data_IF_373414114514
#
_entry.id   IF_373414114514
#
_cell.length_a   1.000
_cell.length_b   1.000
_cell.length_c   1.000
_cell.angle_alpha   90.00
_cell.angle_beta   90.00
_cell.angle_gamma   90.00
#
_symmetry.space_group_name_H-M   'P 1'
#
loop_
_entity.id
_entity.type
_entity.pdbx_description
1 polymer ?
#
# COMPACT_ATOMS: atom_id res chain seq x y z
N UNK A 1 -28.26 35.52 -4.63
CA UNK A 1 -27.66 34.45 -4.76
C UNK A 1 -26.19 33.90 -3.70
N UNK A 2 -27.03 32.73 -2.55
CA UNK A 2 -26.16 32.05 -1.47
C UNK A 2 -25.27 31.36 -1.98
N UNK A 3 -23.95 31.77 -2.24
CA UNK A 3 -23.01 30.25 -2.34
C UNK A 3 -23.07 29.58 -0.77
N UNK A 4 -24.20 28.21 -0.79
CA UNK A 4 -23.85 27.42 -0.15
C UNK A 4 -22.49 26.92 -0.34
N UNK A 5 -21.73 26.84 0.49
CA UNK A 5 -20.38 25.84 0.51
C UNK A 5 -20.77 24.81 1.32
N UNK A 6 -21.07 23.51 0.12
CA UNK A 6 -21.01 22.23 1.13
C UNK A 6 -20.03 22.03 1.78
N UNK A 7 -20.48 21.56 2.97
CA UNK A 7 -19.92 20.97 3.94
C UNK A 7 -18.98 20.17 3.56
N UNK A 8 -17.30 20.10 3.58
CA UNK A 8 -16.66 18.93 3.34
C UNK A 8 -16.50 17.87 4.19
N UNK A 9 -17.22 16.54 3.92
CA UNK A 9 -16.87 15.43 4.22
C UNK A 9 -16.28 15.38 5.50
N UNK A 10 -16.24 14.82 6.75
CA UNK A 10 -15.78 14.94 7.89
C UNK A 10 -14.77 14.05 7.60
N UNK A 11 -13.46 14.16 7.21
CA UNK A 11 -11.65 13.75 6.72
C UNK A 11 -11.68 12.53 7.74
N UNK A 12 -12.09 12.85 8.79
CA UNK A 12 -11.89 11.89 9.74
C UNK A 12 -12.19 10.43 9.89
N UNK A 13 -13.40 9.94 9.11
CA UNK A 13 -14.37 8.95 9.06
C UNK A 13 -13.61 7.73 9.30
N UNK A 14 -12.39 7.60 8.41
CA UNK A 14 -11.49 6.99 8.03
C UNK A 14 -10.80 6.08 8.76
N UNK A 15 -10.10 7.30 10.20
CA UNK A 15 -8.93 7.03 10.80
C UNK A 15 -9.63 6.16 12.10
N UNK A 16 -10.80 5.98 12.14
CA UNK A 16 -11.63 5.33 13.25
C UNK A 16 -11.07 3.68 12.80
N UNK A 17 -11.00 3.24 11.45
CA UNK A 17 -11.01 2.11 10.74
C UNK A 17 -9.24 1.57 11.58
N UNK A 18 -8.22 2.58 11.85
CA UNK A 18 -6.78 2.25 12.58
C UNK A 18 -7.02 1.01 13.90
N UNK A 19 -7.88 1.62 14.69
CA UNK A 19 -8.40 0.88 16.06
C UNK A 19 -9.82 -0.24 16.01
N UNK A 20 -10.84 -0.26 14.74
CA UNK A 20 -11.32 -1.24 14.73
C UNK A 20 -11.07 -2.54 13.62
N UNK A 21 -9.99 -2.40 12.26
CA UNK A 21 -9.30 -3.55 12.24
C UNK A 21 -8.09 -3.37 12.03
N UNK A 22 -7.62 -4.42 12.68
CA UNK A 22 -6.54 -4.77 12.61
C UNK A 22 -5.78 -5.99 11.16
N UNK A 23 -5.51 -5.67 10.51
CA UNK A 23 -4.73 -6.22 9.22
C UNK A 23 -3.72 -8.26 9.74
N UNK A 24 -4.13 -8.79 9.66
CA UNK A 24 -3.83 -10.12 9.75
C UNK A 24 -2.35 -10.31 9.45
N UNK A 25 -1.06 -10.46 10.04
CA UNK A 25 -0.10 -11.05 9.47
C UNK A 25 0.01 -11.90 7.93
N UNK A 26 1.02 -12.00 7.81
CA UNK A 26 1.55 -12.45 6.31
C UNK A 26 1.91 -13.71 6.87
N UNK A 27 2.26 -13.76 7.51
CA UNK A 27 3.13 -15.27 8.11
C UNK A 27 3.56 -16.56 6.97
N UNK A 28 3.88 -16.00 5.95
CA UNK A 28 4.55 -17.03 5.10
C UNK A 28 3.22 -17.29 3.96
N UNK A 29 2.15 -16.43 4.30
CA UNK A 29 0.88 -16.86 3.51
C UNK A 29 0.35 -15.38 2.69
N UNK A 30 0.44 -15.13 1.75
CA UNK A 30 -0.23 -14.17 0.89
C UNK A 30 -1.42 -14.31 0.52
N UNK A 31 -2.12 -15.36 0.30
CA UNK A 31 -3.43 -15.51 -0.54
C UNK A 31 -4.56 -14.97 0.18
N UNK A 32 -5.21 -14.35 -0.36
CA UNK A 32 -6.43 -13.67 0.14
C UNK A 32 -6.09 -12.61 1.14
N UNK A 33 -4.53 -12.22 1.43
CA UNK A 33 -4.54 -11.07 2.35
C UNK A 33 -4.90 -9.95 1.71
N UNK A 34 -5.25 -8.90 2.65
CA UNK A 34 -4.70 -7.25 2.21
C UNK A 34 -3.54 -6.73 2.38
N UNK A 35 -3.00 -5.59 1.52
CA UNK A 35 -1.89 -5.53 2.44
C UNK A 35 -2.05 -4.02 2.32
N UNK A 36 -2.06 -3.70 3.35
CA UNK A 36 -2.62 -2.41 3.70
C UNK A 36 -1.49 -1.51 4.79
N UNK A 37 -0.69 -2.66 5.33
CA UNK A 37 0.61 -1.71 6.39
C UNK A 37 1.64 -2.42 6.29
N UNK A 38 2.72 -1.79 6.49
CA UNK A 38 3.88 -2.69 6.54
C UNK A 38 4.29 -3.84 7.92
N UNK A 39 3.33 -3.14 8.98
CA UNK A 39 3.30 -3.93 10.20
C UNK A 39 3.06 -5.25 10.03
N UNK A 40 2.55 -5.48 8.63
CA UNK A 40 1.55 -7.70 8.58
C UNK A 40 3.25 -8.03 8.00
N UNK A 41 4.28 -7.68 8.17
CA UNK A 41 5.52 -8.29 7.15
C UNK A 41 6.52 -8.60 8.57
N UNK A 42 7.13 -9.86 8.40
CA UNK A 42 7.98 -10.24 8.96
C UNK A 42 9.17 -10.26 7.71
N UNK A 43 10.72 -10.80 8.58
CA UNK A 43 11.79 -10.82 7.49
C UNK A 43 11.74 -12.18 7.07
N UNK A 44 11.12 -13.41 6.84
CA UNK A 44 10.60 -14.35 6.28
C UNK A 44 9.75 -13.96 4.97
N UNK A 45 8.61 -12.83 5.79
CA UNK A 45 7.81 -12.50 4.30
C UNK A 45 8.24 -11.49 3.22
N UNK A 46 9.03 -10.71 3.87
CA UNK A 46 10.44 -10.06 3.17
C UNK A 46 11.35 -10.83 2.36
N UNK A 47 11.86 -11.87 2.62
CA UNK A 47 12.91 -12.74 2.22
C UNK A 47 11.95 -13.37 0.78
N UNK A 48 10.60 -13.80 0.73
CA UNK A 48 9.68 -14.78 0.12
C UNK A 48 9.47 -13.19 -1.32
N UNK A 49 9.14 -11.99 -0.80
CA UNK A 49 8.74 -11.09 -1.65
C UNK A 49 10.15 -10.89 -2.49
N UNK A 50 11.30 -11.08 -1.91
CA UNK A 50 12.73 -10.78 -3.17
C UNK A 50 13.03 -11.58 -3.47
N UNK A 51 12.81 -12.66 -3.16
CA UNK A 51 12.98 -14.22 -4.15
C UNK A 51 12.19 -13.96 -5.16
N UNK A 52 10.67 -13.82 -4.96
CA UNK A 52 9.62 -13.75 -6.08
C UNK A 52 10.03 -12.53 -6.88
N UNK A 53 10.02 -11.66 -6.66
CA UNK A 53 10.30 -10.09 -7.18
C UNK A 53 12.02 -10.57 -8.04
N UNK A 54 13.10 -11.03 -7.60
CA UNK A 54 14.30 -11.14 -8.64
C UNK A 54 13.67 -12.27 -9.44
N UNK A 55 12.80 -13.52 -9.37
CA UNK A 55 12.39 -14.66 -10.38
C UNK A 55 11.35 -13.47 -11.55
N UNK A 56 10.36 -13.00 -10.78
CA UNK A 56 9.27 -12.08 -11.85
C UNK A 56 10.46 -10.99 -12.61
N UNK A 57 11.33 -10.26 -12.23
CA UNK A 57 12.27 -9.20 -12.97
C UNK A 57 13.04 -9.91 -14.15
N UNK A 58 13.55 -11.45 -13.72
CA UNK A 58 14.17 -12.28 -14.93
C UNK A 58 13.52 -12.51 -16.03
N UNK A 59 12.26 -13.02 -15.51
CA UNK A 59 11.16 -13.61 -16.67
C UNK A 59 10.60 -12.50 -17.17
N UNK A 60 10.41 -11.09 -16.61
CA UNK A 60 10.04 -10.22 -17.76
C UNK A 60 11.08 -10.01 -18.64
N UNK A 61 12.44 -9.53 -18.18
CA UNK A 61 13.84 -9.28 -18.89
C UNK A 61 13.66 -10.51 -19.83
N UNK A 62 13.45 -11.84 -19.87
CA UNK A 62 13.62 -12.64 -20.70
C UNK A 62 12.32 -12.93 -21.66
N UNK A 63 11.34 -12.03 -21.62
CA UNK A 63 9.97 -12.16 -22.66
C UNK A 63 9.43 -13.44 -22.43
N UNK A 64 9.00 -14.17 -20.96
CA UNK A 64 9.15 -15.63 -20.89
C UNK A 64 7.37 -15.06 -20.70
N UNK A 65 6.43 -15.49 -21.96
CA UNK A 65 4.90 -15.70 -22.07
C UNK A 65 4.22 -16.43 -20.69
N UNK A 66 5.16 -17.45 -20.56
CA UNK A 66 4.81 -18.01 -18.77
C UNK A 66 4.24 -17.09 -17.53
N UNK A 67 5.20 -16.00 -17.41
CA UNK A 67 3.93 -14.71 -17.05
C UNK A 67 2.95 -14.46 -17.10
N UNK A 68 2.02 -14.61 -18.31
CA UNK A 68 1.09 -14.39 -18.56
C UNK A 68 0.19 -15.33 -17.86
N UNK A 69 0.40 -16.40 -17.69
CA UNK A 69 -0.83 -17.27 -16.55
C UNK A 69 -1.12 -17.22 -14.80
N UNK A 70 0.06 -16.11 -14.67
CA UNK A 70 0.04 -15.83 -13.41
C UNK A 70 -1.62 -15.20 -12.96
N UNK A 71 -1.91 -14.51 -13.44
CA UNK A 71 -3.29 -13.93 -13.58
C UNK A 71 -4.16 -14.29 -14.17
N UNK A 72 -4.03 -14.73 -15.34
CA UNK A 72 -4.90 -14.88 -16.19
C UNK A 72 -6.26 -15.22 -15.74
N UNK A 73 -7.46 -14.11 -16.26
CA UNK A 73 -8.55 -14.33 -15.48
C UNK A 73 -9.31 -13.99 -14.10
N UNK A 74 -7.81 -13.08 -13.90
CA UNK A 74 -8.21 -12.11 -12.51
C UNK A 74 -8.49 -10.58 -13.31
N UNK A 75 -9.06 -9.87 -12.28
CA UNK A 75 -9.74 -8.60 -12.43
C UNK A 75 -8.98 -7.53 -11.31
N UNK A 76 -7.93 -6.86 -11.76
CA UNK A 76 -7.60 -5.00 -11.01
C UNK A 76 -8.58 -4.43 -10.95
N UNK A 77 -8.87 -4.19 -9.93
CA UNK A 77 -9.67 -2.43 -9.97
C UNK A 77 -8.05 -1.32 -9.60
N UNK A 78 -8.50 -0.40 -9.81
CA UNK A 78 -7.60 0.73 -9.38
C UNK A 78 -8.41 2.04 -8.87
N UNK A 79 -8.67 2.32 -7.73
CA UNK A 79 -9.16 3.09 -7.31
C UNK A 79 -8.56 4.34 -6.51
N UNK A 80 -8.26 5.66 -7.47
CA UNK A 80 -7.17 6.82 -7.14
C UNK A 80 -7.60 8.09 -7.25
N UNK A 81 -8.21 8.16 -5.40
CA UNK A 81 -9.32 9.29 -5.52
C UNK A 81 -7.96 10.56 -5.07
N UNK A 82 -6.40 10.12 -5.03
CA UNK A 82 -5.34 11.53 -4.98
C UNK A 82 -4.54 11.12 -6.45
N UNK A 83 -4.48 12.13 -6.96
CA UNK A 83 -3.85 11.75 -8.49
C UNK A 83 -2.28 11.14 -8.47
N UNK A 84 -1.76 10.13 -8.78
CA UNK A 84 -0.32 9.39 -8.57
C UNK A 84 -0.69 8.97 -10.18
N UNK A 85 0.51 9.63 -11.09
CA UNK A 85 0.78 8.57 -12.19
C UNK A 85 1.57 7.67 -12.51
N UNK A 86 2.58 7.97 -11.03
CA UNK A 86 3.52 6.39 -11.11
C UNK A 86 2.88 4.91 -10.69
N UNK A 87 2.41 5.51 -9.61
CA UNK A 87 1.79 4.34 -8.76
C UNK A 87 0.51 3.67 -9.66
N UNK A 88 -0.13 4.40 -10.21
CA UNK A 88 -1.52 3.81 -10.88
C UNK A 88 -1.14 3.32 -11.90
N UNK A 89 -0.09 3.66 -12.88
CA UNK A 89 0.82 3.10 -14.12
C UNK A 89 1.26 1.85 -13.90
N UNK A 90 2.06 2.15 -12.53
CA UNK A 90 2.99 0.76 -12.11
C UNK A 90 2.15 -0.59 -11.85
N UNK A 91 0.90 -0.16 -10.92
CA UNK A 91 0.08 -1.11 -10.35
C UNK A 91 -0.85 -2.05 -12.13
N UNK A 92 -1.19 -1.07 -13.01
CA UNK A 92 -1.84 -1.42 -13.92
C UNK A 92 -0.44 -2.35 -15.13
N UNK A 93 0.74 -1.87 -15.33
CA UNK A 93 1.39 -2.54 -15.72
C UNK A 93 1.86 -3.66 -15.34
N UNK A 94 1.97 -3.72 -14.24
CA UNK A 94 2.10 -5.33 -13.31
C UNK A 94 1.05 -6.11 -13.37
N UNK A 95 0.12 -5.81 -13.19
CA UNK A 95 -1.46 -6.60 -13.05
C UNK A 95 -1.27 -7.32 -15.02
N UNK A 96 -0.90 -6.02 -16.14
CA UNK A 96 -0.86 -6.87 -17.82
C UNK A 96 0.21 -7.75 -17.73
N UNK A 97 1.39 -7.39 -16.94
CA UNK A 97 2.47 -8.12 -17.48
C UNK A 97 2.36 -9.55 -16.83
N UNK A 98 1.56 -9.39 -15.97
CA UNK A 98 1.33 -11.22 -15.14
C UNK A 98 0.22 -12.03 -16.04
N UNK A 99 -0.77 -11.24 -16.81
CA UNK A 99 -1.99 -11.35 -17.97
C UNK A 99 -3.67 -11.83 -17.54
N UNK A 100 -3.07 -10.29 -16.35
CA UNK A 100 -4.39 -10.00 -15.73
C UNK A 100 -5.43 -8.71 -16.81
N UNK A 101 -6.15 -8.58 -16.11
CA UNK A 101 -7.30 -7.23 -16.71
C UNK A 101 -7.50 -6.40 -15.85
N UNK A 102 -7.27 -5.25 -16.08
CA UNK A 102 -7.43 -4.06 -15.13
C UNK A 102 -8.57 -2.84 -15.96
N UNK A 103 -9.50 -2.75 -14.55
CA UNK A 103 -10.25 -1.65 -15.18
C UNK A 103 -9.74 -0.25 -13.99
N UNK A 104 -10.07 0.65 -14.33
CA UNK A 104 -9.27 2.03 -13.37
C UNK A 104 -10.35 3.04 -13.38
N UNK A 105 -10.44 3.44 -12.23
CA UNK A 105 -11.14 4.85 -11.79
C UNK A 105 -10.11 5.71 -11.59
N UNK A 106 -9.57 6.40 -12.55
CA UNK A 106 -8.75 7.38 -11.92
C UNK A 106 -8.89 9.06 -12.20
N UNK A 107 -8.83 9.54 -11.31
CA UNK A 107 -9.35 10.69 -11.16
C UNK A 107 -11.27 11.41 -11.48
N UNK A 108 -11.43 9.91 -11.58
CA UNK A 108 -13.23 9.64 -12.13
C UNK A 108 -14.19 9.79 -10.81
N UNK A 109 -13.77 9.27 -9.72
CA UNK A 109 -13.96 8.32 -8.76
C UNK A 109 -14.28 10.09 -7.75
N UNK A 110 -13.32 10.62 -7.85
CA UNK A 110 -13.87 12.45 -7.32
C UNK A 110 -15.18 13.47 -8.36
N UNK A 111 -15.33 12.66 -9.35
CA UNK A 111 -16.35 13.45 -10.19
C UNK A 111 -17.70 13.03 -9.67
N UNK A 112 -17.76 11.54 -9.70
CA UNK A 112 -18.79 10.57 -10.03
C UNK A 112 -19.06 10.36 -9.06
N UNK A 113 -18.49 9.31 -7.89
CA UNK A 113 -19.37 8.86 -6.76
C UNK A 113 -19.39 10.10 -5.64
N UNK A 114 -18.33 10.87 -5.32
CA UNK A 114 -18.35 11.59 -3.78
C UNK A 114 -19.57 12.64 -4.21
N UNK A 115 -19.24 13.65 -5.36
CA UNK A 115 -20.41 14.32 -5.56
C UNK A 115 -21.48 13.83 -5.76
N UNK A 116 -22.20 12.40 -5.62
CA UNK A 116 -23.26 12.15 -5.29
C UNK A 116 -23.43 11.84 -3.78
N UNK A 117 -22.81 11.67 -2.83
CA UNK A 117 -22.77 11.36 -1.41
C UNK A 117 -22.35 9.74 -1.26
N UNK A 118 -21.43 9.10 -1.98
CA UNK A 118 -21.43 8.26 -1.86
C UNK A 118 -20.25 7.83 -1.24
N UNK A 119 -19.96 6.73 0.15
CA UNK A 119 -18.82 6.53 0.68
C UNK A 119 -17.99 5.44 0.43
N UNK A 120 -16.58 5.89 0.67
CA UNK A 120 -15.98 5.01 0.41
C UNK A 120 -16.47 3.07 0.73
N UNK A 121 -16.76 3.27 1.63
CA UNK A 121 -17.45 1.74 1.92
C UNK A 121 -18.00 1.06 0.90
N UNK A 122 -19.54 1.67 0.53
CA UNK A 122 -20.19 1.72 -0.91
C UNK A 122 -19.74 1.14 -2.30
N UNK A 123 -18.70 2.30 -2.39
CA UNK A 123 -17.77 1.88 -3.58
C UNK A 123 -16.85 0.45 -3.40
N UNK A 124 -16.18 0.01 -2.53
CA UNK A 124 -15.14 -0.69 -2.59
C UNK A 124 -16.05 -2.18 -2.40
N UNK A 125 -17.18 -2.08 -1.74
CA UNK A 125 -17.93 -3.10 -1.71
C UNK A 125 -18.77 -3.69 -3.23
N UNK A 126 -19.54 -2.58 -3.73
CA UNK A 126 -19.44 -2.15 -5.37
C UNK A 126 -18.68 -3.24 -6.40
N UNK A 127 -17.59 -2.54 -6.24
CA UNK A 127 -16.16 -3.14 -6.29
C UNK A 127 -15.56 -4.22 -6.72
N UNK A 128 -15.64 -4.53 -5.35
CA UNK A 128 -15.58 -5.92 -4.55
C UNK A 128 -16.46 -7.04 -5.13
N UNK A 129 -17.55 -6.59 -5.48
CA UNK A 129 -18.25 -7.32 -6.31
C UNK A 129 -17.78 -8.16 -7.87
N UNK A 130 -16.72 -7.87 -8.40
CA UNK A 130 -16.01 -8.10 -9.68
C UNK A 130 -15.09 -7.92 -9.95
N UNK A 131 -14.75 -6.95 -8.95
CA UNK A 131 -12.87 -7.11 -8.99
C UNK A 131 -12.36 -8.21 -7.38
N UNK A 132 -10.88 -8.92 -7.90
CA UNK A 132 -9.89 -9.84 -7.72
C UNK A 132 -9.27 -9.11 -6.48
N UNK A 133 -8.76 -7.72 -6.88
CA UNK A 133 -7.91 -7.04 -6.38
C UNK A 133 -8.13 -5.75 -6.71
N UNK A 134 -8.40 -4.85 -5.23
CA UNK A 134 -8.38 -3.53 -5.13
C UNK A 134 -7.11 -2.57 -4.66
N UNK A 135 -6.77 -1.93 -5.96
CA UNK A 135 -5.67 -0.99 -5.48
C UNK A 135 -6.09 0.44 -5.12
N UNK A 136 -6.31 0.48 -3.82
CA UNK A 136 -6.63 2.01 -3.25
C UNK A 136 -5.34 2.72 -3.08
N UNK A 137 -5.92 4.65 -3.25
CA UNK A 137 -5.11 5.47 -3.17
C UNK A 137 -6.26 6.34 -2.30
N UNK A 138 -5.66 7.10 -1.59
CA UNK A 138 -6.80 7.55 -0.91
C UNK A 138 -5.88 8.85 -0.13
N UNK A 139 -6.60 10.16 0.02
CA UNK A 139 -6.09 11.53 0.78
C UNK A 139 -6.49 11.33 2.53
N UNK A 140 -7.36 10.09 2.44
CA UNK A 140 -7.93 10.33 4.69
C UNK A 140 -6.47 8.82 4.76
N UNK A 141 -6.59 9.45 5.85
CA UNK A 141 -5.69 8.46 6.29
C UNK A 141 -6.39 7.04 6.90
N UNK A 142 -6.18 5.85 7.12
CA UNK A 142 -7.01 4.85 7.45
C UNK A 142 -8.01 3.85 6.73
N UNK A 143 -8.09 5.17 5.55
CA UNK A 143 -9.10 4.24 4.11
C UNK A 143 -8.59 2.89 3.70
N UNK A 144 -7.54 2.49 3.55
CA UNK A 144 -7.44 1.01 3.11
C UNK A 144 -7.66 -0.08 4.68
N UNK A 145 -7.58 0.68 5.89
CA UNK A 145 -7.83 -0.08 6.61
C UNK A 145 -9.85 -0.25 6.42
N UNK A 146 -10.27 0.79 6.29
CA UNK A 146 -11.89 0.77 5.58
C UNK A 146 -12.44 -0.09 5.35
N UNK A 147 -11.40 -0.05 3.96
CA UNK A 147 -11.92 -0.81 2.36
C UNK A 147 -11.49 -2.38 3.26
N UNK A 148 -10.42 -2.68 3.72
CA UNK A 148 -9.96 -3.77 4.16
C UNK A 148 -11.15 -4.65 5.62
N UNK A 149 -12.04 -3.92 6.39
CA UNK A 149 -12.74 -4.23 6.67
C UNK A 149 -14.13 -4.46 5.94
N UNK A 150 -14.45 -3.28 5.01
CA UNK A 150 -15.52 -3.65 4.52
C UNK A 150 -15.39 -4.88 3.38
N UNK A 151 -14.30 -4.95 2.74
CA UNK A 151 -14.18 -6.22 1.71
C UNK A 151 -14.38 -7.41 2.74
N UNK A 152 -14.20 -7.46 3.79
CA UNK A 152 -13.57 -8.87 4.84
C UNK A 152 -15.32 -9.11 4.95
N UNK A 153 -16.52 -8.34 5.14
CA UNK A 153 -17.83 -8.28 5.31
C UNK A 153 -18.34 -8.91 4.21
N UNK A 154 -17.72 -8.17 2.91
CA UNK A 154 -18.66 -8.52 1.85
C UNK A 154 -18.12 -10.64 0.97
N UNK A 155 -17.03 -10.83 1.78
CA UNK A 155 -16.42 -11.70 1.56
C UNK A 155 -17.49 -13.52 1.59
N UNK A 156 -18.12 -12.34 3.11
CA UNK A 156 -18.73 -13.77 3.91
C UNK A 156 -20.57 -13.86 2.72
N UNK A 157 -20.81 -12.75 1.92
CA UNK A 157 -21.63 -12.81 1.00
C UNK A 157 -21.10 -13.29 -0.28
N UNK A 158 -20.45 -13.15 -0.84
CA UNK A 158 -19.83 -13.65 -2.41
C UNK A 158 -18.81 -14.48 -2.46
N UNK A 159 -18.86 -15.39 -3.70
CA UNK A 159 -18.16 -16.49 -3.64
C UNK A 159 -16.75 -15.65 -4.21
N UNK A 160 -16.71 -14.63 -4.59
CA UNK A 160 -15.27 -13.47 -4.58
C UNK A 160 -14.60 -13.34 -3.42
N UNK A 161 -13.12 -13.42 -3.40
CA UNK A 161 -12.48 -13.00 -2.34
C UNK A 161 -11.48 -12.06 -2.56
N UNK A 162 -11.97 -10.84 -2.76
CA UNK A 162 -11.67 -9.49 -2.85
C UNK A 162 -10.68 -9.28 -2.56
N UNK A 163 -9.41 -8.82 -2.43
CA UNK A 163 -8.56 -8.34 -1.43
C UNK A 163 -8.44 -6.41 -1.70
N UNK A 164 -7.54 -5.40 -0.97
CA UNK A 164 -7.30 -4.55 -1.32
C UNK A 164 -5.61 -4.53 -1.10
N UNK A 165 -5.22 -3.76 -1.63
CA UNK A 165 -3.52 -3.31 -1.70
C UNK A 165 -3.52 -1.62 -1.63
N UNK A 166 -3.01 -1.28 -0.39
CA UNK A 166 -3.07 0.29 -0.55
C UNK A 166 -1.56 0.47 -0.98
N UNK A 167 -1.97 1.84 -2.38
CA UNK A 167 -1.40 2.86 -2.61
C UNK A 167 -0.81 3.99 -2.41
N UNK A 168 -1.26 3.77 -1.01
CA UNK A 168 -1.14 5.49 0.06
C UNK A 168 -2.08 6.02 0.16
N UNK A 169 -2.29 6.17 1.66
CA UNK A 169 -3.88 6.64 1.88
C UNK A 169 -3.02 7.82 3.44
N UNK A 170 -2.99 9.11 2.45
CA UNK A 170 -3.00 10.40 3.01
C UNK A 170 -1.37 10.44 3.68
N UNK A 171 -1.10 10.86 4.68
CA UNK A 171 0.21 10.60 5.31
C UNK A 171 0.49 9.56 6.24
N UNK A 172 -0.27 8.40 6.12
CA UNK A 172 0.13 7.63 6.58
C UNK A 172 0.76 6.45 6.52
N UNK A 173 0.46 5.46 5.30
CA UNK A 173 1.24 4.35 5.42
C UNK A 173 1.50 4.15 3.76
N UNK A 174 2.51 4.25 3.03
CA UNK A 174 2.29 3.55 1.70
C UNK A 174 3.15 1.99 1.67
N UNK A 175 2.60 0.83 1.89
CA UNK A 175 3.77 -0.05 1.99
C UNK A 175 4.78 -0.49 0.36
N UNK A 176 3.81 -0.62 -0.17
CA UNK A 176 4.29 -1.41 -1.44
C UNK A 176 5.47 -0.12 -2.24
N UNK A 177 5.55 0.87 -1.57
CA UNK A 177 6.82 1.80 -1.52
C UNK A 177 7.79 1.40 -0.84
N UNK A 178 7.55 1.09 0.38
CA UNK A 178 8.34 0.47 1.11
C UNK A 178 9.13 -0.58 1.02
N UNK A 179 8.25 -1.51 0.53
CA UNK A 179 8.64 -3.10 -0.35
C UNK A 179 9.84 -2.85 -1.45
N UNK A 180 9.25 -1.94 -2.24
CA UNK A 180 10.10 -1.55 -3.31
C UNK A 180 11.32 -0.80 -3.05
N UNK A 181 10.89 0.01 -1.85
CA UNK A 181 12.26 0.77 -1.90
C UNK A 181 13.37 0.21 -1.05
N UNK A 182 12.83 -1.21 0.33
CA UNK A 182 13.53 -2.52 0.93
C UNK A 182 14.25 -3.37 -0.07
N UNK A 183 13.31 -3.39 -1.05
CA UNK A 183 13.62 -4.31 -2.44
C UNK A 183 15.04 -4.15 -2.99
N UNK A 184 15.38 -2.53 -3.58
CA UNK A 184 16.11 -1.63 -4.12
C UNK A 184 17.45 -1.98 -3.18
N UNK A 185 17.36 -1.21 -1.76
CA UNK A 185 18.52 -1.59 -1.75
C UNK A 185 19.02 -3.10 -1.40
N UNK A 186 18.57 -4.20 -1.08
CA UNK A 186 18.58 -5.52 -1.04
C UNK A 186 19.44 -5.58 -1.91
N UNK A 187 18.82 -5.34 -2.92
CA UNK A 187 19.26 -5.76 -4.77
C UNK A 187 20.27 -4.85 -5.27
N UNK A 188 20.79 -3.74 -4.29
CA UNK A 188 22.20 -3.14 -4.46
C UNK A 188 23.09 -2.94 -3.85
N UNK A 189 23.04 -3.77 -2.40
CA UNK A 189 23.84 -4.45 -1.58
C UNK A 189 24.23 -5.55 -1.41
N UNK A 190 23.30 -6.52 -1.53
CA UNK A 190 23.04 -8.02 -1.54
C UNK A 190 22.56 -8.18 0.26
N UNK A 191 22.30 -6.97 1.04
CA UNK A 191 21.95 -7.53 2.15
C UNK A 191 21.16 -5.90 2.64
N UNK A 192 20.33 -6.24 3.89
CA UNK A 192 20.25 -5.01 4.72
C UNK A 192 20.62 -4.91 5.80
N UNK A 193 21.60 -6.13 6.28
CA UNK A 193 22.01 -6.09 7.64
C UNK A 193 23.59 -5.32 7.33
N UNK A 194 23.65 -4.51 8.22
CA UNK A 194 25.26 -3.78 8.27
C UNK A 194 25.64 -2.64 6.98
N UNK A 195 24.35 -1.82 7.43
CA UNK A 195 24.48 -0.47 6.38
C UNK A 195 24.39 0.78 7.13
N UNK A 196 24.73 1.39 6.70
CA UNK A 196 23.75 3.49 7.04
C UNK A 196 23.36 3.28 5.96
N UNK A 197 22.03 4.01 6.82
CA UNK A 197 21.23 4.30 5.71
C UNK A 197 21.31 5.65 6.01
N UNK A 198 21.16 7.03 5.54
CA UNK A 198 20.46 8.20 5.66
C UNK A 198 19.64 8.35 4.75
N UNK A 199 18.20 9.13 5.44
CA UNK A 199 17.36 9.65 5.28
C UNK A 199 16.90 10.87 5.25
N UNK A 200 16.86 12.07 3.66
CA UNK A 200 17.24 13.39 4.16
C UNK A 200 16.01 13.64 3.62
N UNK A 201 15.83 15.07 4.06
CA UNK A 201 14.23 15.83 3.46
C UNK A 201 13.38 16.18 4.50
N UNK A 202 12.18 16.12 3.83
CA UNK A 202 11.11 16.37 4.61
C UNK A 202 10.57 15.27 5.13
N UNK A 203 11.16 14.31 6.69
CA UNK A 203 10.95 14.10 7.29
C UNK A 203 9.43 13.49 8.20
N UNK A 204 9.15 14.84 7.93
CA UNK A 204 7.66 14.59 8.62
C UNK A 204 6.40 14.32 8.13
N UNK A 205 7.06 14.58 6.72
CA UNK A 205 5.15 14.51 6.15
C UNK A 205 5.36 13.42 5.21
N UNK A 206 6.54 12.90 4.91
CA UNK A 206 7.38 11.51 4.04
C UNK A 206 6.85 10.33 4.57
N UNK A 207 5.79 10.08 3.85
CA UNK A 207 4.95 8.58 4.75
C UNK A 207 5.46 7.45 3.78
N UNK A 208 6.88 7.70 2.64
CA UNK A 208 7.52 6.71 2.28
C UNK A 208 8.69 6.41 3.43
N UNK A 209 9.21 7.40 3.65
CA UNK A 209 10.52 7.27 4.65
C UNK A 209 9.98 6.36 6.12
N UNK A 210 8.49 7.32 6.50
CA UNK A 210 8.00 6.51 7.78
C UNK A 210 7.70 5.18 7.52
N UNK A 211 7.22 4.44 6.68
CA UNK A 211 6.98 3.04 5.94
C UNK A 211 8.27 2.57 5.73
N UNK A 212 9.40 2.93 5.14
CA UNK A 212 10.73 2.56 5.02
C UNK A 212 11.37 1.84 6.20
N UNK A 213 11.77 3.20 6.88
CA UNK A 213 12.17 3.20 8.64
C UNK A 213 11.79 2.32 9.09
N UNK A 214 10.45 2.09 9.31
CA UNK A 214 9.29 0.92 9.89
C UNK A 214 9.87 -0.40 9.34
N UNK A 215 9.80 -0.94 8.44
CA UNK A 215 10.08 -1.92 7.73
C UNK A 215 11.70 -2.65 7.82
N UNK A 216 12.50 -1.70 7.54
CA UNK A 216 13.97 -1.93 8.32
C UNK A 216 13.51 -2.53 9.84
N UNK A 217 13.34 -1.47 10.36
CA UNK A 217 13.10 -2.32 11.76
C UNK A 217 12.25 -3.57 12.01
N UNK A 218 11.14 -3.35 11.21
CA UNK A 218 10.68 -5.31 11.38
C UNK A 218 11.68 -6.24 10.32
N UNK A 219 12.04 -5.80 9.84
CA UNK A 219 13.29 -6.99 9.07
C UNK A 219 14.11 -7.12 10.39
N UNK A 220 14.37 -6.68 10.98
CA UNK A 220 15.51 -6.84 12.45
C UNK A 220 17.09 -6.88 12.00
N UNK A 221 17.57 -5.50 11.24
CA UNK A 221 18.53 -5.73 10.42
C UNK A 221 19.38 -5.01 11.59
N UNK A 222 20.70 -6.19 11.34
CA UNK A 222 21.58 -6.31 12.79
C UNK A 222 22.67 -5.13 11.99
N UNK A 223 23.04 -4.57 13.19
CA UNK A 223 24.45 -3.14 12.98
C UNK A 223 23.74 -2.39 11.74
N UNK A 224 22.86 -2.06 11.97
CA UNK A 224 22.16 -0.99 10.79
C UNK A 224 21.89 0.00 11.46
N UNK A 225 22.29 1.26 10.78
CA UNK A 225 22.07 2.48 11.52
C UNK A 225 20.87 3.45 10.19
N UNK A 226 20.00 3.97 10.87
CA UNK A 226 19.11 5.04 10.29
C UNK A 226 19.74 6.14 10.74
N UNK A 227 20.24 7.18 9.66
CA UNK A 227 20.34 8.54 10.08
C UNK A 227 19.35 9.54 9.46
N UNK A 228 18.42 10.16 10.06
CA UNK A 228 17.76 11.33 9.96
C UNK A 228 17.90 12.59 9.79
N UNK A 229 18.40 13.35 8.32
CA UNK A 229 18.75 14.49 8.00
C UNK A 229 17.74 15.53 7.63
N UNK A 230 17.29 16.08 8.26
CA UNK A 230 16.09 17.37 8.39
C UNK A 230 16.01 18.27 8.77
N UNK A 231 15.71 19.67 8.48
CA UNK A 231 15.23 20.86 9.49
C UNK A 231 14.18 20.49 10.34
N UNK A 232 14.99 21.42 11.65
CA UNK A 232 13.76 20.90 13.08
C UNK A 232 12.19 20.66 12.73
N UNK A 233 11.83 21.85 12.12
CA UNK A 233 10.62 21.86 11.60
C UNK A 233 9.75 20.55 10.60
N UNK A 234 10.97 19.99 9.88
CA UNK A 234 10.53 18.80 9.44
C UNK A 234 11.30 17.21 9.46
N UNK A 235 11.60 17.30 11.05
CA UNK A 235 11.95 16.59 11.69
C UNK A 235 11.12 15.10 11.93
N UNK A 236 11.66 13.64 12.05
CA UNK A 236 10.81 12.48 12.11
C UNK A 236 9.92 12.83 13.23
N UNK A 237 8.93 11.84 12.91
CA UNK A 237 7.70 12.31 13.87
C UNK A 237 8.04 11.01 15.18
N UNK A 238 7.39 11.93 16.74
CA UNK A 238 8.03 10.89 17.88
C UNK A 238 7.38 9.68 17.54
N UNK A 239 6.37 9.06 17.07
CA UNK A 239 6.18 8.02 17.22
C UNK A 239 6.66 7.18 16.19
N UNK A 240 6.91 7.69 14.95
CA UNK A 240 7.98 6.75 14.19
C UNK A 240 8.95 6.45 15.33
N UNK A 241 9.52 7.28 15.91
CA UNK A 241 11.09 7.13 16.25
C UNK A 241 10.91 6.25 17.39
N UNK A 242 9.95 6.54 18.48
CA UNK A 242 9.79 5.31 19.67
C UNK A 242 9.32 4.11 19.16
N UNK A 243 8.55 3.97 17.94
CA UNK A 243 8.80 2.76 17.20
C UNK A 243 9.79 2.00 16.72
N UNK A 244 10.70 2.79 16.20
CA UNK A 244 12.14 2.26 15.52
C UNK A 244 13.19 1.61 17.19
N UNK A 245 13.11 2.75 18.10
CA UNK A 245 13.50 2.43 19.34
C UNK A 245 12.62 1.12 20.04
N UNK A 246 12.12 0.74 20.00
CA UNK A 246 11.48 -0.34 20.91
C UNK A 246 11.61 -1.58 19.90
N UNK A 247 12.18 -1.63 19.03
CA UNK A 247 12.48 -3.00 18.20
C UNK A 247 14.38 -2.67 17.71
N UNK A 248 14.97 -2.04 18.29
CA UNK A 248 16.28 -2.33 18.87
C UNK A 248 16.97 -1.25 17.96
#
# INVERSE_FOLDING_TARGET
MSNGTAARPDLRQSERFLSLYTPPKIDGDFTGKHIISVEQFDRRDLQILFDATASIRKRIRQHDRGLLALTAGRLMATLFYEASTRTDLSFQAAMRHLGGEVVAASNGVQFSSIYKGENLADTVRAVGCYADVIVLRHPEVGSSYEAAYYLDLLRQQVIRQPVVISGGDGVGEHPTQALLDMFTIFDAKGRIDGLDITMVGDLRHGRTVHSLAKLIAIYGAQDTTLNFVAPQELSMPANILSFLEGRG
#
